data_IF_581044627750
#
_entry.id   IF_581044627750
#
_cell.length_a   1.000
_cell.length_b   1.000
_cell.length_c   1.000
_cell.angle_alpha   90.00
_cell.angle_beta   90.00
_cell.angle_gamma   90.00
#
_symmetry.space_group_name_H-M   'P 1'
#
loop_
_entity.id
_entity.type
_entity.pdbx_description
1 polymer ?
#
# COMPACT_ATOMS: atom_id res chain seq x y z
N UNK A 1 22.12 5.24 3.16
CA UNK A 1 21.13 4.93 1.82
C UNK A 1 20.17 4.38 2.49
N UNK A 2 19.17 4.62 2.39
CA UNK A 2 17.81 3.86 3.32
C UNK A 2 17.83 2.99 2.27
N UNK A 3 16.72 1.92 2.93
CA UNK A 3 16.69 0.65 2.32
C UNK A 3 14.83 0.39 2.48
N UNK A 4 14.00 0.33 1.59
CA UNK A 4 12.50 -0.12 2.23
C UNK A 4 12.86 -1.98 1.91
N UNK A 5 12.26 -2.71 3.04
CA UNK A 5 12.58 -3.89 3.36
C UNK A 5 11.12 -4.30 3.31
N UNK A 6 10.57 -5.35 2.69
CA UNK A 6 9.53 -5.62 2.08
C UNK A 6 9.36 -7.04 3.27
N UNK A 7 8.43 -7.34 4.23
CA UNK A 7 8.58 -8.51 5.11
C UNK A 7 6.75 -8.94 5.05
N UNK A 8 6.72 -9.98 4.11
CA UNK A 8 6.08 -11.03 4.30
C UNK A 8 5.62 -11.56 5.27
N UNK A 9 4.14 -11.93 6.07
CA UNK A 9 3.94 -12.65 7.56
C UNK A 9 3.00 -13.36 7.01
N UNK A 10 2.31 -14.21 7.12
CA UNK A 10 0.68 -14.97 7.22
C UNK A 10 0.76 -15.82 8.16
N UNK A 11 -0.17 -16.02 9.06
CA UNK A 11 -0.69 -17.09 10.17
C UNK A 11 -1.03 -18.43 9.75
N UNK A 12 -2.25 -17.61 9.12
CA UNK A 12 -3.31 -18.72 8.66
C UNK A 12 -3.63 -17.72 7.52
N UNK A 13 -4.01 -18.14 6.08
CA UNK A 13 -4.65 -17.30 5.19
C UNK A 13 -6.52 -17.89 5.26
N UNK A 14 -7.38 -16.98 5.61
CA UNK A 14 -8.66 -17.57 5.98
C UNK A 14 -9.12 -17.36 4.47
N UNK A 15 -9.82 -18.47 4.42
CA UNK A 15 -10.61 -18.80 2.85
C UNK A 15 -10.98 -17.18 2.80
N UNK A 16 -10.67 -17.16 1.54
CA UNK A 16 -11.34 -15.61 0.62
C UNK A 16 -10.55 -14.48 0.97
N UNK A 17 -8.85 -14.71 1.40
CA UNK A 17 -8.04 -13.51 0.95
C UNK A 17 -7.27 -13.82 0.79
N UNK A 18 -6.65 -12.65 -0.62
CA UNK A 18 -5.45 -13.29 -1.67
C UNK A 18 -4.63 -11.82 -1.06
N UNK A 19 -3.78 -11.83 -1.32
CA UNK A 19 -2.28 -11.00 -1.18
C UNK A 19 -1.61 -11.27 -2.14
N UNK A 20 -0.93 -10.01 -2.47
CA UNK A 20 -0.17 -9.91 -3.83
C UNK A 20 1.50 -9.16 -2.80
N UNK A 21 2.18 -9.36 -2.91
CA UNK A 21 3.54 -8.69 -2.70
C UNK A 21 4.64 -8.35 -3.68
N UNK A 22 5.14 -7.47 -3.89
CA UNK A 22 5.98 -7.47 -5.00
C UNK A 22 7.36 -6.45 -4.51
N UNK A 23 8.30 -6.61 -4.71
CA UNK A 23 9.84 -6.00 -4.08
C UNK A 23 10.69 -5.86 -5.15
N UNK A 24 11.13 -4.61 -6.14
CA UNK A 24 12.08 -4.81 -7.19
C UNK A 24 12.89 -3.51 -7.00
N UNK A 25 14.26 -4.02 -7.38
CA UNK A 25 15.15 -2.84 -7.59
C UNK A 25 14.93 -2.35 -8.93
N UNK A 26 14.98 -1.07 -9.26
CA UNK A 26 14.91 -0.40 -10.73
C UNK A 26 16.60 0.08 -10.77
N UNK A 27 17.33 -0.48 -11.80
CA UNK A 27 18.96 -0.17 -11.97
C UNK A 27 19.02 1.17 -12.82
N UNK A 28 17.75 1.77 -13.25
CA UNK A 28 18.40 2.67 -13.84
C UNK A 28 18.22 4.39 -12.92
N UNK A 29 16.86 4.03 -12.14
CA UNK A 29 16.89 4.98 -11.38
C UNK A 29 17.40 4.31 -9.52
N UNK A 30 18.00 3.89 -9.93
CA UNK A 30 18.48 3.27 -8.23
C UNK A 30 17.69 3.50 -7.17
N UNK A 31 16.33 2.86 -7.55
CA UNK A 31 15.44 2.99 -6.34
C UNK A 31 15.27 1.47 -6.25
N UNK A 32 14.76 1.48 -5.11
CA UNK A 32 13.65 0.42 -4.32
C UNK A 32 12.22 0.43 -4.37
N UNK A 33 11.32 0.07 -5.21
CA UNK A 33 10.02 -0.17 -4.84
C UNK A 33 9.56 -1.53 -4.58
N UNK A 34 8.32 -1.43 -3.93
CA UNK A 34 7.62 -2.04 -2.83
C UNK A 34 6.19 -1.96 -3.10
N UNK A 35 5.63 -2.94 -3.68
CA UNK A 35 4.03 -3.07 -3.76
C UNK A 35 2.99 -4.47 -2.94
N UNK A 36 2.54 -3.79 -2.44
CA UNK A 36 1.86 -4.83 -1.52
C UNK A 36 0.12 -4.86 -2.05
N UNK A 37 -0.93 -5.36 -2.41
CA UNK A 37 -2.55 -5.33 -1.99
C UNK A 37 -2.82 -6.84 -1.34
N UNK A 38 -4.47 -6.64 -0.68
CA UNK A 38 -4.96 -7.34 -0.19
C UNK A 38 -6.61 -7.47 -0.21
N UNK A 39 -7.22 -8.45 -0.79
CA UNK A 39 -8.50 -8.07 -1.36
C UNK A 39 -9.09 -9.61 -0.74
N UNK A 40 -10.60 -9.39 -0.43
CA UNK A 40 -11.73 -10.92 -0.46
C UNK A 40 -11.36 -11.17 -2.12
N UNK A 41 -11.19 -10.79 -3.12
CA UNK A 41 -11.37 -11.03 -4.59
C UNK A 41 -10.13 -11.08 -4.86
N UNK A 42 -10.06 -12.17 -5.30
CA UNK A 42 -8.75 -12.86 -6.26
C UNK A 42 -8.31 -12.02 -7.52
N UNK A 43 -9.65 -11.17 -8.27
CA UNK A 43 -9.81 -10.54 -9.60
C UNK A 43 -9.20 -9.26 -9.10
N UNK A 44 -9.78 -8.64 -7.75
CA UNK A 44 -9.53 -7.48 -7.41
C UNK A 44 -7.94 -7.10 -7.02
N UNK A 45 -7.01 -7.97 -6.64
CA UNK A 45 -5.79 -7.96 -6.48
C UNK A 45 -5.04 -8.01 -7.41
N UNK A 46 -5.58 -8.87 -8.60
CA UNK A 46 -4.97 -8.54 -9.69
C UNK A 46 -5.03 -7.60 -10.76
N UNK A 47 -6.14 -6.65 -10.46
CA UNK A 47 -6.46 -5.55 -11.47
C UNK A 47 -5.69 -4.51 -10.66
N UNK A 48 -5.73 -4.81 -9.19
CA UNK A 48 -4.87 -3.15 -8.13
C UNK A 48 -3.66 -3.53 -8.47
N UNK A 49 -3.27 -5.32 -8.47
CA UNK A 49 -1.57 -4.97 -9.01
C UNK A 49 -1.09 -4.75 -9.81
N UNK A 50 -1.53 -4.69 -10.96
CA UNK A 50 -1.22 -4.45 -12.55
C UNK A 50 -1.78 -3.02 -12.39
N UNK A 51 -2.68 -2.29 -11.93
CA UNK A 51 -2.47 -0.80 -12.27
C UNK A 51 -1.38 -0.45 -11.25
N UNK A 52 -0.44 -0.64 -10.61
CA UNK A 52 0.09 -0.66 -9.78
C UNK A 52 1.58 -1.13 -10.75
N UNK A 53 1.83 -1.71 -11.42
CA UNK A 53 2.73 -2.01 -12.41
C UNK A 53 2.22 -0.95 -13.41
N UNK A 54 1.44 -0.46 -13.48
CA UNK A 54 1.00 0.33 -15.25
C UNK A 54 1.80 1.71 -14.90
N UNK A 55 1.27 1.91 -13.37
CA UNK A 55 1.61 3.42 -12.75
C UNK A 55 3.42 3.33 -12.60
N UNK A 56 4.12 2.32 -12.65
CA UNK A 56 5.77 2.60 -12.52
C UNK A 56 6.45 2.49 -14.18
N UNK A 57 5.55 2.29 -14.58
CA UNK A 57 5.96 2.03 -16.39
C UNK A 57 5.58 3.66 -16.94
N UNK A 58 5.11 4.68 -16.26
CA UNK A 58 4.84 5.60 -16.38
C UNK A 58 5.84 7.18 -16.00
N UNK A 59 6.25 7.35 -16.57
CA UNK A 59 7.59 8.70 -17.03
C UNK A 59 7.07 9.85 -15.88
N UNK A 60 6.19 10.23 -15.30
CA UNK A 60 5.41 10.74 -14.59
C UNK A 60 5.69 10.67 -13.15
N UNK A 61 6.02 9.62 -12.63
CA UNK A 61 5.84 8.99 -11.46
C UNK A 61 7.59 9.06 -11.12
N UNK A 62 7.97 9.35 -11.70
CA UNK A 62 9.80 8.94 -11.82
C UNK A 62 9.56 10.43 -11.48
N UNK A 63 9.68 11.57 -12.19
CA UNK A 63 9.78 13.10 -12.79
C UNK A 63 9.22 13.66 -11.90
N UNK A 64 7.62 13.73 -11.73
CA UNK A 64 7.24 14.40 -10.68
C UNK A 64 5.78 13.40 -9.94
N UNK A 65 5.95 12.99 -8.67
CA UNK A 65 4.97 12.38 -8.18
C UNK A 65 4.41 13.98 -7.37
N UNK A 66 3.43 14.34 -8.51
CA UNK A 66 2.65 15.21 -7.95
C UNK A 66 1.29 14.66 -7.32
N UNK A 67 1.80 15.09 -5.82
CA UNK A 67 0.81 14.14 -5.13
C UNK A 67 -0.69 13.94 -5.34
N UNK A 68 -1.24 15.50 -5.64
CA UNK A 68 -2.69 15.68 -6.16
C UNK A 68 -2.95 15.00 -7.60
N UNK A 69 -2.40 15.11 -8.17
CA UNK A 69 -2.84 14.46 -9.67
C UNK A 69 -2.62 12.61 -9.61
N UNK A 70 -1.89 12.45 -8.75
CA UNK A 70 -1.79 11.02 -8.61
C UNK A 70 -3.37 10.48 -7.72
N UNK A 71 -3.46 11.43 -6.92
CA UNK A 71 -4.00 10.86 -5.90
C UNK A 71 -5.80 11.19 -6.68
N UNK A 72 -6.06 11.95 -7.61
CA UNK A 72 -7.21 11.51 -8.07
C UNK A 72 -7.35 10.70 -9.28
N UNK A 73 -6.14 10.44 -9.93
CA UNK A 73 -6.01 9.53 -10.97
C UNK A 73 -6.37 8.51 -10.03
N UNK A 74 -5.82 7.80 -9.04
CA UNK A 74 -6.07 6.55 -8.31
C UNK A 74 -7.74 6.84 -7.57
N UNK A 75 -8.06 7.73 -6.93
CA UNK A 75 -9.50 7.64 -6.55
C UNK A 75 -10.00 7.38 -8.03
N UNK A 76 -10.31 7.95 -8.92
CA UNK A 76 -11.29 7.48 -9.82
C UNK A 76 -11.26 6.42 -10.49
N UNK A 77 -9.66 5.71 -10.48
CA UNK A 77 -9.49 3.86 -10.89
C UNK A 77 -10.13 3.47 -9.71
N UNK A 78 -10.34 3.62 -8.38
CA UNK A 78 -10.54 3.19 -6.94
C UNK A 78 -12.44 3.08 -7.38
N UNK A 79 -13.08 4.13 -7.55
CA UNK A 79 -14.21 4.20 -8.16
C UNK A 79 -14.71 3.12 -8.83
N UNK A 80 -14.01 2.96 -9.46
CA UNK A 80 -14.37 1.86 -10.67
C UNK A 80 -14.83 0.54 -10.42
N UNK A 81 -14.31 0.02 -8.69
CA UNK A 81 -14.21 -0.98 -8.36
C UNK A 81 -15.27 -1.45 -7.46
N UNK A 82 -15.63 -2.88 -7.66
CA UNK A 82 -16.84 -3.48 -6.91
C UNK A 82 -17.58 -2.78 -5.71
N UNK A 83 -18.44 -2.26 -5.35
CA UNK A 83 -18.80 -1.34 -4.23
C UNK A 83 -19.00 -2.49 -3.05
N UNK A 84 -19.16 -3.46 -3.09
CA UNK A 84 -18.89 -4.72 -1.74
C UNK A 84 -17.92 -5.37 -1.77
N UNK A 85 -16.81 -5.24 -2.39
CA UNK A 85 -15.04 -5.54 -2.13
C UNK A 85 -14.72 -4.40 -1.17
N UNK A 86 -13.71 -5.44 -0.53
CA UNK A 86 -12.63 -4.78 -0.01
C UNK A 86 -11.24 -5.06 -0.23
N UNK A 87 -10.46 -4.28 -0.10
CA UNK A 87 -9.01 -4.37 -0.47
C UNK A 87 -8.31 -2.96 0.58
N UNK A 88 -7.13 -3.17 0.46
CA UNK A 88 -6.40 -2.09 0.67
C UNK A 88 -4.39 -2.45 -0.36
N UNK A 89 -3.75 -1.66 -0.38
CA UNK A 89 -3.07 -1.43 -0.85
C UNK A 89 -1.80 -0.34 -0.37
N UNK A 90 -0.24 -0.56 -1.09
CA UNK A 90 0.30 -0.13 -0.73
C UNK A 90 1.56 0.25 -2.19
N UNK A 91 2.31 1.23 -2.82
CA UNK A 91 2.75 1.26 -3.59
C UNK A 91 4.02 2.21 -3.28
N UNK A 92 5.21 1.56 -3.25
CA UNK A 92 6.08 2.49 -2.20
C UNK A 92 7.58 2.69 -3.04
N UNK A 93 7.57 3.65 -3.38
CA UNK A 93 8.75 3.98 -4.51
C UNK A 93 9.53 5.19 -3.64
N UNK A 94 10.82 4.37 -3.08
CA UNK A 94 11.84 5.03 -2.22
C UNK A 94 10.86 5.71 -0.44
N UNK A 95 11.06 6.51 -0.11
CA UNK A 95 10.30 7.51 0.82
C UNK A 95 8.72 7.95 0.18
N UNK A 96 8.18 7.89 -0.61
CA UNK A 96 7.22 7.95 -1.37
C UNK A 96 5.77 6.95 -1.47
N UNK A 97 5.15 7.07 -0.55
CA UNK A 97 3.89 5.95 -0.54
C UNK A 97 2.68 6.66 -1.27
N UNK A 98 1.79 5.71 -2.02
CA UNK A 98 0.99 5.66 -2.66
C UNK A 98 0.11 4.75 -1.41
N UNK A 99 -1.22 5.17 -1.12
CA UNK A 99 -1.78 3.81 -0.57
C UNK A 99 -3.00 4.01 -0.44
N UNK A 100 -4.67 2.78 -0.13
CA UNK A 100 -5.69 3.32 -0.19
C UNK A 100 -5.71 1.59 0.35
N UNK A 101 -6.98 2.18 0.52
CA UNK A 101 -8.20 1.38 1.34
C UNK A 101 -9.47 1.18 1.02
N UNK A 102 -10.42 0.00 1.56
CA UNK A 102 -11.98 -0.06 1.34
C UNK A 102 -12.20 -1.38 1.97
N UNK A 103 -13.72 -0.73 3.07
CA UNK A 103 -14.54 -2.22 3.24
C UNK A 103 -13.48 -2.87 4.63
N UNK A 104 -13.46 -3.75 5.00
CA UNK A 104 -12.51 -4.65 6.36
C UNK A 104 -11.34 -4.27 6.21
N UNK A 105 -10.15 -4.06 4.84
CA UNK A 105 -9.23 -3.84 4.91
C UNK A 105 -8.45 -2.55 5.04
N UNK A 106 -7.69 -2.34 6.00
CA UNK A 106 -7.31 -1.16 6.37
C UNK A 106 -5.55 -1.31 5.95
N UNK A 107 -4.98 -0.10 6.18
CA UNK A 107 -3.59 0.22 6.54
C UNK A 107 -3.75 1.29 7.64
N UNK A 108 -2.37 0.71 8.58
CA UNK A 108 -1.56 1.01 9.61
C UNK A 108 -0.33 1.28 9.39
N UNK A 109 0.01 2.93 9.95
CA UNK A 109 1.52 3.51 10.34
C UNK A 109 1.96 2.67 11.57
N UNK A 110 3.17 2.49 11.49
CA UNK A 110 3.26 2.00 13.17
C UNK A 110 5.25 2.88 12.99
N UNK A 111 5.15 3.53 13.70
CA UNK A 111 6.28 4.45 13.94
C UNK A 111 7.13 4.96 15.15
N UNK A 112 7.65 5.24 15.53
CA UNK A 112 8.17 5.55 16.78
C UNK A 112 8.71 6.92 17.04
N UNK A 113 8.05 7.24 18.15
CA UNK A 113 7.86 8.95 18.53
C UNK A 113 8.32 8.47 20.30
N UNK A 114 9.07 9.53 20.80
CA UNK A 114 9.75 9.35 22.05
C UNK A 114 10.17 7.96 22.63
N UNK A 115 10.66 6.95 21.99
CA UNK A 115 11.37 6.05 22.22
C UNK A 115 9.69 5.18 22.44
N UNK A 116 8.43 5.19 22.18
CA UNK A 116 7.75 4.53 22.33
C UNK A 116 6.92 4.25 20.71
N UNK A 117 6.60 2.83 20.71
CA UNK A 117 6.63 2.70 19.53
C UNK A 117 4.44 2.78 19.20
N UNK A 118 4.25 3.79 18.01
CA UNK A 118 3.02 4.50 18.05
C UNK A 118 2.15 3.50 16.76
N UNK A 119 0.98 3.51 16.93
CA UNK A 119 0.48 2.71 15.93
C UNK A 119 -0.52 3.73 15.28
N UNK A 120 -1.26 3.71 14.00
CA UNK A 120 -2.22 4.64 13.54
C UNK A 120 -2.83 3.84 12.53
N UNK A 121 -4.30 3.83 12.94
CA UNK A 121 -4.82 3.39 11.45
C UNK A 121 -4.80 4.64 10.67
N UNK A 122 -4.94 4.31 8.92
CA UNK A 122 -4.62 5.32 8.11
C UNK A 122 -6.31 5.24 7.84
N UNK A 123 -7.27 6.26 7.98
CA UNK A 123 -8.09 6.42 7.56
C UNK A 123 -8.68 7.04 5.96
N UNK A 124 -7.83 7.92 5.97
CA UNK A 124 -8.57 8.36 4.30
C UNK A 124 -8.19 6.65 3.13
N UNK A 125 -9.25 6.97 2.35
CA UNK A 125 -9.87 6.33 1.32
C UNK A 125 -8.57 6.09 0.46
N UNK A 126 -7.63 6.99 -0.12
CA UNK A 126 -6.54 7.41 -0.64
C UNK A 126 -5.73 8.43 -0.91
N UNK A 127 -4.35 7.89 -0.65
CA UNK A 127 -3.39 9.18 -0.05
C UNK A 127 -2.25 8.87 -0.84
N UNK A 128 -1.29 10.18 -1.19
CA UNK A 128 0.12 9.68 -1.45
C UNK A 128 0.68 10.93 -0.74
N UNK A 129 1.82 10.52 -0.27
CA UNK A 129 2.67 11.21 1.13
C UNK A 129 4.10 10.47 0.87
N UNK A 130 4.88 11.17 2.14
CA UNK A 130 6.27 10.78 2.27
C UNK A 130 6.24 9.49 3.24
N UNK A 131 7.28 9.52 4.04
CA UNK A 131 6.98 7.91 4.87
C UNK A 131 8.71 8.46 5.39
N UNK A 132 8.72 8.82 6.75
CA UNK A 132 9.89 9.04 7.48
C UNK A 132 11.02 7.53 7.67
N UNK A 133 12.18 7.70 7.92
CA UNK A 133 12.76 6.25 8.34
C UNK A 133 12.18 6.17 9.50
N UNK A 134 12.39 4.38 9.24
CA UNK A 134 12.11 3.54 10.43
C UNK A 134 10.21 3.87 10.58
N UNK A 135 9.88 4.03 9.71
CA UNK A 135 8.35 4.08 9.35
C UNK A 135 8.11 2.61 8.89
N UNK A 136 7.36 1.89 9.65
CA UNK A 136 6.54 0.44 8.97
C UNK A 136 4.85 0.71 8.37
N UNK A 137 4.87 0.42 7.94
CA UNK A 137 3.40 0.37 6.70
C UNK A 137 2.88 -1.43 7.06
N UNK A 138 1.73 -1.62 7.13
CA UNK A 138 1.11 -2.77 7.60
C UNK A 138 -0.04 -2.65 6.98
N UNK A 139 -0.55 -3.75 6.42
CA UNK A 139 -1.58 -3.96 4.91
C UNK A 139 -2.56 -4.63 6.24
N UNK A 140 -3.82 -4.54 6.46
CA UNK A 140 -4.29 -6.21 6.73
C UNK A 140 -5.81 -6.23 7.14
N UNK A 141 -6.38 -6.93 7.53
CA UNK A 141 -8.04 -7.03 7.87
C UNK A 141 -7.86 -6.26 8.67
N UNK A 142 -9.02 -6.33 9.12
CA UNK A 142 -9.72 -4.63 10.22
C UNK A 142 -9.79 -5.90 11.49
N UNK A 143 -9.75 -6.98 11.51
CA UNK A 143 -10.27 -8.06 12.59
C UNK A 143 -8.77 -8.40 12.97
N UNK A 144 -7.86 -8.17 12.36
CA UNK A 144 -6.44 -8.27 12.61
C UNK A 144 -6.05 -7.60 13.32
N UNK A 145 -6.26 -6.26 12.66
CA UNK A 145 -5.79 -5.10 13.60
C UNK A 145 -7.02 -4.52 15.06
N UNK A 146 -8.25 -5.08 15.43
CA UNK A 146 -8.65 -5.04 16.81
C UNK A 146 -8.15 -6.20 17.44
N UNK A 147 -7.68 -6.87 16.92
CA UNK A 147 -6.83 -7.98 17.85
C UNK A 147 -5.70 -7.56 18.68
N UNK A 148 -5.24 -6.60 17.75
CA UNK A 148 -4.18 -6.15 18.33
C UNK A 148 -3.79 -4.53 19.11
N UNK A 149 -5.03 -3.88 19.02
CA UNK A 149 -5.64 -2.46 19.50
C UNK A 149 -5.01 -3.23 21.26
#
# INVERSE_FOLDING_TARGET
MEHVTACYWQKETPAGLFLSLQQRWYRRRRVSVVSACISDDEEQVRSLQNRMEEELEEESIWRSFTEEILREKWTDFLKLQKEDSSYAGILCVENRVLYFSRGRMRICGVFRRFGRTQWKILRESCMVGEVEPGTALLVADNGFLNFNE
#
